data_IF_286613530798
#
_entry.id   IF_286613530798
#
_cell.length_a   1.000
_cell.length_b   1.000
_cell.length_c   1.000
_cell.angle_alpha   90.00
_cell.angle_beta   90.00
_cell.angle_gamma   90.00
#
_symmetry.space_group_name_H-M   'P 1'
#
loop_
_entity.id
_entity.type
_entity.pdbx_description
1 polymer ?
#
# COMPACT_ATOMS: atom_id res chain seq x y z
N UNK A 1 3.41 -14.20 -62.10
CA UNK A 1 3.04 -13.52 -63.33
C UNK A 1 1.92 -13.07 -62.79
N UNK A 2 2.23 -11.16 -62.88
CA UNK A 2 1.16 -10.39 -62.52
C UNK A 2 -0.30 -10.34 -63.15
N UNK A 3 -1.23 -9.83 -61.86
CA UNK A 3 -1.98 -8.62 -61.99
C UNK A 3 -3.36 -8.85 -60.94
N UNK A 4 -3.86 -7.54 -60.26
CA UNK A 4 -3.64 -6.68 -60.01
C UNK A 4 -5.04 -6.41 -59.18
N UNK A 5 -4.98 -5.63 -58.13
CA UNK A 5 -5.88 -4.79 -57.22
C UNK A 5 -7.58 -4.98 -57.81
N UNK A 6 -8.46 -4.79 -56.72
CA UNK A 6 -9.91 -3.85 -56.65
C UNK A 6 -10.13 -3.59 -55.12
N UNK A 7 -9.73 -1.94 -55.32
CA UNK A 7 -10.80 -1.28 -54.38
C UNK A 7 -12.09 -1.09 -54.24
N UNK A 8 -13.33 -1.48 -53.51
CA UNK A 8 -14.56 -0.49 -53.26
C UNK A 8 -14.83 -0.83 -52.25
N UNK A 9 -15.02 -0.41 -50.93
CA UNK A 9 -16.00 0.88 -50.65
C UNK A 9 -17.09 0.14 -50.21
N UNK A 10 -17.71 0.24 -48.90
CA UNK A 10 -18.54 0.79 -47.96
C UNK A 10 -19.40 0.11 -47.74
N UNK A 11 -20.42 -0.18 -46.95
CA UNK A 11 -21.41 -0.02 -45.56
C UNK A 11 -22.13 -0.98 -45.67
N UNK A 12 -23.01 -0.47 -44.28
CA UNK A 12 -24.36 -0.93 -43.31
C UNK A 12 -23.27 -1.94 -41.91
N UNK A 13 -24.00 -1.78 -40.94
CA UNK A 13 -24.80 -1.16 -40.34
C UNK A 13 -24.36 -0.08 -38.91
N UNK A 14 -24.62 1.11 -38.72
CA UNK A 14 -24.69 2.19 -37.78
C UNK A 14 -25.92 1.54 -36.63
N UNK A 15 -25.49 2.06 -35.65
CA UNK A 15 -26.44 1.81 -34.60
C UNK A 15 -26.55 1.27 -33.51
N UNK A 16 -26.39 1.25 -32.16
CA UNK A 16 -26.50 0.56 -30.84
C UNK A 16 -26.17 1.44 -30.14
N UNK A 17 -26.74 3.02 -30.57
CA UNK A 17 -26.30 4.23 -29.11
C UNK A 17 -28.10 4.02 -29.09
N UNK A 18 -28.05 4.00 -27.37
CA UNK A 18 -29.37 4.40 -26.14
C UNK A 18 -29.73 2.89 -25.68
N UNK A 19 -29.03 2.95 -24.98
CA UNK A 19 -29.46 2.72 -22.90
C UNK A 19 -29.15 3.21 -22.34
N UNK A 20 -30.21 4.18 -21.64
CA UNK A 20 -29.50 5.21 -20.65
C UNK A 20 -29.12 3.83 -19.09
N UNK A 21 -27.74 4.36 -18.93
CA UNK A 21 -27.49 4.09 -17.84
C UNK A 21 -28.44 4.81 -16.61
N UNK A 22 -29.11 4.11 -16.34
CA UNK A 22 -29.89 4.87 -14.85
C UNK A 22 -28.77 4.74 -13.83
N UNK A 23 -29.15 6.43 -13.42
CA UNK A 23 -28.34 6.86 -12.66
C UNK A 23 -28.70 5.92 -11.40
N UNK A 24 -27.80 4.88 -10.53
CA UNK A 24 -27.83 4.52 -9.48
C UNK A 24 -27.99 5.13 -8.14
N UNK A 25 -29.20 5.43 -7.68
CA UNK A 25 -28.56 6.45 -6.25
C UNK A 25 -28.46 5.45 -5.71
N UNK A 26 -27.32 6.66 -5.08
CA UNK A 26 -26.43 5.78 -3.91
C UNK A 26 -27.24 5.68 -2.70
N UNK A 27 -27.73 4.70 -2.29
CA UNK A 27 -28.68 3.91 -0.80
C UNK A 27 -27.93 4.63 0.24
N UNK A 28 -28.62 5.41 1.32
CA UNK A 28 -27.76 5.82 2.54
C UNK A 28 -26.62 4.80 3.08
N UNK A 29 -25.96 5.12 3.43
CA UNK A 29 -24.59 4.12 3.24
C UNK A 29 -25.63 3.46 4.71
N UNK A 30 -25.28 2.16 4.76
CA UNK A 30 -26.25 1.49 5.77
C UNK A 30 -25.05 1.61 7.12
N UNK A 31 -25.36 2.04 8.48
CA UNK A 31 -25.09 2.29 9.69
C UNK A 31 -23.98 0.87 9.80
N UNK A 32 -22.32 0.93 9.27
CA UNK A 32 -21.82 0.17 9.60
C UNK A 32 -21.79 -0.61 11.03
N UNK A 33 -22.26 -1.99 11.51
CA UNK A 33 -21.89 -2.60 12.42
C UNK A 33 -20.96 -1.94 13.52
N UNK A 34 -20.88 -1.82 14.49
CA UNK A 34 -19.67 -1.25 15.42
C UNK A 34 -18.44 -2.32 15.61
N UNK A 35 -17.81 -2.46 14.71
CA UNK A 35 -16.66 -3.79 14.89
C UNK A 35 -15.81 -3.99 15.95
N UNK A 36 -16.19 -3.73 17.23
CA UNK A 36 -15.48 -4.13 18.53
C UNK A 36 -14.19 -4.64 18.19
N UNK A 37 -13.07 -4.52 18.21
CA UNK A 37 -12.09 -5.09 18.31
C UNK A 37 -11.73 -6.40 18.91
N UNK A 38 -12.49 -6.52 19.95
CA UNK A 38 -12.20 -7.63 21.11
C UNK A 38 -12.72 -9.01 20.73
N UNK A 39 -12.75 -9.62 19.24
CA UNK A 39 -12.91 -10.69 19.24
C UNK A 39 -11.80 -11.31 19.13
N UNK A 40 -10.29 -10.71 19.41
CA UNK A 40 -9.28 -11.62 19.84
C UNK A 40 -8.11 -10.84 21.07
N UNK A 41 -7.60 -12.22 21.55
CA UNK A 41 -6.94 -11.72 22.90
C UNK A 41 -6.13 -10.97 22.54
N UNK A 42 -5.57 -9.64 23.39
CA UNK A 42 -4.66 -9.23 23.48
C UNK A 42 -3.40 -9.08 22.76
N UNK A 43 -3.30 -9.12 21.41
CA UNK A 43 -2.32 -9.08 20.77
C UNK A 43 -0.56 -8.56 21.49
N UNK A 44 -0.94 -7.54 22.26
CA UNK A 44 0.28 -6.44 22.63
C UNK A 44 -0.71 -6.14 23.78
N UNK A 45 0.10 -5.72 24.69
CA UNK A 45 0.13 -4.35 26.09
C UNK A 45 -0.73 -3.54 25.68
N UNK A 46 -2.32 -3.55 25.30
CA UNK A 46 -2.92 -2.56 24.84
C UNK A 46 -3.34 -1.69 26.10
N UNK A 47 -3.49 -0.05 25.68
CA UNK A 47 -4.07 0.56 26.23
C UNK A 47 -4.99 0.51 26.80
N UNK A 48 -6.04 0.91 28.27
CA UNK A 48 -7.16 0.28 28.54
C UNK A 48 -7.99 1.17 27.85
N UNK A 49 -7.64 2.31 27.78
CA UNK A 49 -8.44 3.21 27.58
C UNK A 49 -8.07 3.23 25.60
N UNK A 50 -7.91 2.39 24.66
CA UNK A 50 -7.91 2.46 23.15
C UNK A 50 -8.97 2.21 22.65
N UNK A 51 -10.21 1.56 22.90
CA UNK A 51 -11.47 1.95 22.10
C UNK A 51 -11.72 3.81 22.53
N UNK A 52 -11.66 4.43 23.48
CA UNK A 52 -11.85 5.53 23.60
C UNK A 52 -10.91 6.18 22.88
N UNK A 53 -9.72 6.20 22.70
CA UNK A 53 -8.92 7.29 21.95
C UNK A 53 -9.14 6.96 20.18
N UNK A 54 -9.41 5.85 19.95
CA UNK A 54 -9.99 5.50 18.80
C UNK A 54 -11.17 6.39 18.51
N UNK A 55 -12.53 6.26 19.26
CA UNK A 55 -13.34 7.07 19.03
C UNK A 55 -13.02 8.60 18.77
N UNK A 56 -12.46 8.85 19.66
CA UNK A 56 -12.28 10.64 19.68
C UNK A 56 -11.07 10.75 18.36
N UNK A 57 -10.72 9.77 18.08
CA UNK A 57 -9.59 10.13 16.94
C UNK A 57 -10.39 9.96 15.30
N UNK A 58 -11.40 9.05 15.24
CA UNK A 58 -12.79 9.28 14.18
C UNK A 58 -13.50 10.39 14.68
N UNK A 59 -13.80 10.87 15.15
CA UNK A 59 -14.53 12.19 15.78
C UNK A 59 -13.57 13.10 15.11
N UNK A 60 -12.58 13.44 15.69
CA UNK A 60 -11.61 14.56 15.05
C UNK A 60 -11.84 14.11 13.41
N UNK A 61 -11.45 12.91 12.77
CA UNK A 61 -11.42 12.57 11.15
C UNK A 61 -12.76 13.51 10.65
N UNK A 62 -14.06 12.79 11.19
CA UNK A 62 -15.35 13.00 10.28
C UNK A 62 -15.40 14.48 10.99
N UNK A 63 -15.09 15.17 11.62
CA UNK A 63 -15.28 16.99 11.99
C UNK A 63 -14.46 17.49 10.84
N UNK A 64 -13.41 17.06 10.39
CA UNK A 64 -12.41 16.84 9.50
C UNK A 64 -12.67 16.69 7.89
N UNK A 65 -13.76 15.57 7.33
CA UNK A 65 -14.03 15.60 5.97
C UNK A 65 -14.58 16.07 5.10
N UNK A 66 -15.36 17.28 5.81
CA UNK A 66 -15.90 18.44 4.98
C UNK A 66 -14.49 19.55 4.84
N UNK A 67 -13.58 19.71 5.49
CA UNK A 67 -13.16 21.01 5.30
C UNK A 67 -12.44 20.71 4.26
N UNK A 68 -12.25 20.84 2.65
CA UNK A 68 -11.67 20.61 1.80
C UNK A 68 -12.63 20.68 0.63
N UNK A 69 -11.94 20.81 -0.66
CA UNK A 69 -12.50 20.68 -1.80
C UNK A 69 -13.17 19.08 -2.36
N UNK A 70 -12.58 18.09 -1.39
CA UNK A 70 -13.01 16.49 -1.66
C UNK A 70 -13.99 16.34 -0.89
N UNK A 71 -14.79 15.52 -0.92
CA UNK A 71 -15.63 14.85 -0.43
C UNK A 71 -15.16 13.17 -0.05
N UNK A 72 -15.46 12.79 1.22
CA UNK A 72 -15.30 11.05 0.82
C UNK A 72 -16.37 10.21 -0.39
N UNK A 73 -16.24 10.49 -1.66
CA UNK A 73 -17.17 9.87 -2.68
C UNK A 73 -16.18 10.22 -3.90
N UNK A 74 -16.27 8.91 -4.75
CA UNK A 74 -15.53 8.47 -5.90
C UNK A 74 -15.59 9.89 -7.04
N UNK A 75 -17.07 10.25 -7.20
CA UNK A 75 -17.83 11.43 -7.70
C UNK A 75 -16.88 12.69 -7.83
N UNK A 76 -16.22 12.66 -6.17
CA UNK A 76 -15.20 14.25 -5.97
C UNK A 76 -13.96 14.07 -6.08
N UNK A 77 -13.66 12.80 -6.02
CA UNK A 77 -12.22 12.37 -5.99
C UNK A 77 -11.50 12.39 -8.12
N UNK A 78 -12.63 12.64 -8.57
CA UNK A 78 -12.33 12.44 -10.10
C UNK A 78 -11.82 13.80 -10.28
N UNK A 79 -12.39 14.93 -9.95
CA UNK A 79 -11.63 16.33 -10.19
C UNK A 79 -10.34 16.31 -9.11
N UNK A 80 -9.69 15.28 -9.43
CA UNK A 80 -8.37 15.34 -8.64
C UNK A 80 -7.57 15.31 -9.81
N UNK A 81 -6.60 16.14 -9.99
CA UNK A 81 -5.52 16.70 -11.01
C UNK A 81 -4.02 16.19 -10.30
N UNK A 82 -2.95 15.58 -11.20
CA UNK A 82 -1.86 15.11 -10.38
C UNK A 82 -1.04 16.39 -10.37
N UNK A 83 -0.41 16.93 -9.31
CA UNK A 83 0.19 18.02 -9.42
C UNK A 83 1.71 18.15 -10.24
N UNK A 84 1.49 19.84 -10.73
CA UNK A 84 2.71 19.74 -11.79
C UNK A 84 4.00 19.40 -11.33
N UNK A 85 4.29 19.36 -10.14
CA UNK A 85 5.69 18.77 -9.45
C UNK A 85 5.59 17.44 -9.57
N UNK A 86 4.66 16.88 -9.63
CA UNK A 86 4.87 15.57 -9.56
C UNK A 86 5.13 14.84 -11.34
N UNK A 87 4.15 15.80 -11.88
CA UNK A 87 4.76 15.05 -12.90
C UNK A 87 5.91 15.60 -14.06
N UNK A 88 6.24 16.34 -13.60
CA UNK A 88 7.53 17.28 -14.40
C UNK A 88 8.48 16.26 -13.48
N UNK A 89 9.05 15.43 -12.42
CA UNK A 89 9.87 14.71 -11.99
C UNK A 89 9.96 13.22 -12.57
N UNK A 90 10.56 13.34 -13.81
CA UNK A 90 10.67 12.14 -14.22
C UNK A 90 11.62 11.09 -13.94
N UNK A 91 12.03 11.22 -13.14
CA UNK A 91 12.67 10.32 -12.20
C UNK A 91 12.57 10.31 -11.32
N UNK A 92 11.88 8.98 -10.34
CA UNK A 92 11.59 8.76 -8.69
C UNK A 92 12.06 7.72 -8.51
N UNK A 93 12.71 7.46 -7.20
CA UNK A 93 13.30 6.26 -6.75
C UNK A 93 12.43 5.81 -5.30
N UNK A 94 11.93 4.70 -5.10
CA UNK A 94 11.01 4.01 -4.51
C UNK A 94 12.48 2.95 -3.19
N UNK A 95 12.02 3.21 -2.42
CA UNK A 95 13.20 2.52 -1.31
C UNK A 95 12.36 1.46 -1.02
N UNK A 96 12.27 0.45 -0.81
CA UNK A 96 11.39 -0.65 -0.50
C UNK A 96 12.00 -1.18 0.85
N UNK A 97 10.85 -1.68 2.24
CA UNK A 97 10.99 -1.55 3.11
C UNK A 97 12.15 -2.14 4.53
N UNK A 98 12.86 -1.22 5.46
CA UNK A 98 13.73 -2.13 5.81
C UNK A 98 13.98 -2.92 6.60
N UNK A 99 12.47 -3.45 7.19
CA UNK A 99 12.39 -4.26 7.92
C UNK A 99 12.58 -6.00 7.72
N UNK A 100 12.21 -5.83 6.45
CA UNK A 100 12.23 -7.02 5.43
C UNK A 100 14.02 -7.32 4.92
N UNK A 101 14.95 -5.88 4.89
CA UNK A 101 16.24 -6.32 4.69
C UNK A 101 16.81 -6.55 5.62
N UNK A 102 16.08 -6.71 6.97
CA UNK A 102 16.94 -7.26 8.62
C UNK A 102 17.19 -8.80 7.74
N UNK A 103 16.55 -9.62 7.08
CA UNK A 103 17.11 -11.06 6.15
C UNK A 103 17.90 -10.82 5.34
N UNK A 104 19.30 -11.14 5.57
CA UNK A 104 20.65 -11.31 4.17
C UNK A 104 20.20 -12.12 3.26
N UNK A 105 18.68 -12.35 3.18
CA UNK A 105 18.28 -13.05 1.84
C UNK A 105 17.08 -12.85 0.94
N UNK A 106 17.43 -12.74 0.07
CA UNK A 106 16.47 -12.04 -1.23
C UNK A 106 15.18 -11.85 -1.21
N UNK A 107 14.65 -10.87 -1.37
CA UNK A 107 12.79 -10.86 -1.62
C UNK A 107 11.95 -10.66 -0.80
N UNK A 108 11.52 -9.23 -1.20
CA UNK A 108 10.48 -8.16 0.20
C UNK A 108 9.11 -9.75 0.21
N UNK A 109 9.06 -10.69 0.48
CA UNK A 109 8.62 -11.73 0.49
C UNK A 109 8.71 -12.59 2.16
N UNK A 110 9.88 -12.24 2.47
CA UNK A 110 10.71 -13.34 3.88
C UNK A 110 9.50 -13.46 4.83
N UNK A 111 8.41 -12.72 5.61
CA UNK A 111 7.55 -13.33 6.02
C UNK A 111 6.61 -14.44 5.78
N UNK A 112 5.92 -14.17 4.76
CA UNK A 112 4.87 -15.43 3.98
C UNK A 112 5.99 -16.37 3.78
N UNK A 113 7.13 -16.39 3.41
CA UNK A 113 7.56 -17.23 2.98
C UNK A 113 8.36 -18.48 4.33
N UNK A 114 8.56 -17.68 5.36
CA UNK A 114 9.35 -18.39 6.28
C UNK A 114 8.27 -19.11 7.08
N UNK A 115 6.88 -18.99 6.66
CA UNK A 115 5.86 -19.96 7.18
C UNK A 115 5.34 -21.41 5.93
N UNK A 116 5.37 -21.25 4.96
CA UNK A 116 5.60 -21.83 4.37
C UNK A 116 6.71 -23.47 3.73
N UNK A 117 6.07 -24.43 4.41
CA UNK A 117 6.56 -25.89 4.15
C UNK A 117 7.59 -25.87 3.06
N UNK A 118 8.70 -26.18 2.80
CA UNK A 118 9.38 -26.53 1.84
C UNK A 118 10.08 -25.02 0.94
N UNK A 119 9.46 -24.18 1.10
CA UNK A 119 10.46 -23.21 0.83
C UNK A 119 11.78 -22.97 1.48
N UNK A 120 12.76 -22.25 0.01
CA UNK A 120 14.06 -21.96 0.83
C UNK A 120 14.05 -21.13 1.78
N UNK A 121 13.11 -20.52 2.01
CA UNK A 121 13.14 -19.10 3.33
C UNK A 121 12.60 -20.60 5.02
N UNK A 122 11.78 -21.05 4.72
CA UNK A 122 11.77 -21.55 5.71
C UNK A 122 12.59 -23.04 6.54
N UNK A 123 13.27 -23.32 5.42
CA UNK A 123 14.64 -24.39 5.46
C UNK A 123 15.84 -23.14 6.51
N UNK A 124 15.81 -22.36 6.00
CA UNK A 124 17.41 -21.41 5.74
C UNK A 124 16.58 -20.89 7.76
N UNK A 125 15.73 -20.86 7.56
CA UNK A 125 15.11 -20.12 9.26
C UNK A 125 15.60 -21.32 9.92
N UNK A 126 14.55 -22.06 9.79
CA UNK A 126 15.05 -23.26 10.92
C UNK A 126 16.39 -23.77 11.04
N UNK A 127 17.19 -23.59 9.84
CA UNK A 127 18.86 -23.85 10.17
C UNK A 127 19.54 -22.92 10.76
N UNK A 128 19.55 -21.25 10.92
CA UNK A 128 20.07 -20.49 11.25
C UNK A 128 19.25 -19.78 12.75
N UNK A 129 18.16 -20.04 13.09
CA UNK A 129 17.06 -19.55 13.90
C UNK A 129 16.55 -20.45 15.13
N UNK A 130 16.41 -21.25 14.31
CA UNK A 130 15.57 -22.89 14.86
C UNK A 130 14.42 -22.74 14.58
N UNK A 131 13.26 -23.66 15.08
CA UNK A 131 11.80 -23.74 14.58
C UNK A 131 11.00 -22.22 14.90
N UNK A 132 10.46 -21.99 14.05
CA UNK A 132 9.43 -20.88 13.71
C UNK A 132 8.62 -20.49 15.06
N UNK A 133 7.96 -21.66 15.59
CA UNK A 133 7.12 -21.93 16.84
C UNK A 133 8.11 -21.10 18.07
N UNK A 134 9.41 -20.98 18.06
CA UNK A 134 10.23 -20.74 19.40
C UNK A 134 10.95 -19.21 18.78
N UNK A 135 11.33 -19.27 17.27
CA UNK A 135 12.21 -17.91 16.61
C UNK A 135 11.49 -17.46 15.77
N UNK A 136 10.09 -16.50 15.64
CA UNK A 136 9.32 -16.46 14.48
C UNK A 136 9.90 -14.66 14.17
N UNK A 137 8.44 -14.60 13.10
CA UNK A 137 9.06 -12.65 12.54
C UNK A 137 9.24 -11.71 13.58
N UNK A 138 8.47 -11.91 14.84
CA UNK A 138 8.13 -11.01 15.95
C UNK A 138 9.85 -10.63 16.19
N UNK A 139 10.90 -11.56 16.88
CA UNK A 139 11.78 -11.23 17.38
C UNK A 139 12.85 -10.95 16.73
N UNK A 140 12.16 -10.80 15.38
CA UNK A 140 13.25 -9.86 14.51
C UNK A 140 13.36 -8.28 14.75
N UNK A 141 11.69 -7.60 15.01
CA UNK A 141 11.35 -6.43 15.33
C UNK A 141 12.37 -5.55 16.60
N UNK A 142 12.34 -6.29 17.77
CA UNK A 142 13.42 -5.23 18.35
C UNK A 142 14.95 -5.34 18.04
N UNK A 143 15.12 -6.17 17.08
CA UNK A 143 16.70 -6.21 16.72
C UNK A 143 17.33 -5.11 15.14
N UNK A 144 15.87 -4.35 14.98
CA UNK A 144 15.96 -3.94 13.88
C UNK A 144 16.05 -2.04 14.57
N UNK A 145 17.58 -2.09 14.77
CA UNK A 145 17.95 -0.75 15.46
C UNK A 145 18.09 0.39 14.31
N UNK A 146 18.69 -0.27 12.73
CA UNK A 146 19.21 1.02 12.25
C UNK A 146 20.08 1.56 12.14
N UNK A 147 21.46 1.04 13.57
CA UNK A 147 22.69 1.76 13.66
C UNK A 147 23.23 2.42 13.06
N UNK A 148 23.28 1.83 11.32
CA UNK A 148 24.03 2.44 10.64
C UNK A 148 23.59 3.10 9.56
N UNK A 149 22.04 3.83 9.98
CA UNK A 149 20.63 4.77 8.87
C UNK A 149 22.05 5.79 9.42
N UNK A 150 21.83 6.71 7.89
CA UNK A 150 22.18 8.03 7.91
C UNK A 150 21.74 8.63 7.01
N UNK A 151 20.44 9.54 7.58
CA UNK A 151 19.33 9.96 6.76
C UNK A 151 19.93 11.50 6.06
N UNK A 152 20.91 11.86 6.25
CA UNK A 152 21.41 13.21 5.64
C UNK A 152 22.28 12.18 4.00
N UNK A 153 22.79 11.03 4.74
CA UNK A 153 23.94 10.74 3.48
C UNK A 153 22.60 10.20 2.93
N UNK A 154 21.65 9.80 2.83
CA UNK A 154 20.93 9.05 1.84
C UNK A 154 19.93 10.42 1.21
N UNK A 155 19.75 11.37 2.28
CA UNK A 155 19.26 12.45 0.85
C UNK A 155 20.04 13.11 0.15
N UNK A 156 21.18 13.01 0.66
CA UNK A 156 22.48 13.41 -0.29
C UNK A 156 22.58 12.44 -1.48
N UNK A 157 22.69 11.43 -1.56
CA UNK A 157 23.00 10.46 -2.38
C UNK A 157 21.06 10.40 -3.63
N UNK A 158 20.42 10.25 -3.18
CA UNK A 158 19.06 10.84 -4.17
C UNK A 158 19.01 11.92 -4.86
N UNK A 159 19.48 12.99 -3.84
CA UNK A 159 19.92 14.58 -4.92
C UNK A 159 20.78 14.24 -5.68
N UNK A 160 22.21 13.81 -5.71
CA UNK A 160 22.91 13.44 -6.80
C UNK A 160 23.04 12.62 -7.61
N UNK A 161 21.99 11.61 -7.59
CA UNK A 161 20.96 10.77 -8.60
C UNK A 161 20.23 11.51 -9.12
N UNK A 162 19.80 12.25 -8.90
CA UNK A 162 18.89 13.13 -9.44
C UNK A 162 17.23 12.85 -9.11
N UNK A 163 17.16 12.64 -7.77
CA UNK A 163 15.37 12.28 -7.08
C UNK A 163 15.09 13.70 -6.97
N UNK A 164 13.77 13.77 -7.79
CA UNK A 164 12.60 14.95 -7.14
C UNK A 164 12.46 15.15 -6.02
N UNK A 165 11.77 13.65 -6.03
CA UNK A 165 11.13 13.14 -4.06
C UNK A 165 11.59 11.85 -4.07
N UNK A 166 11.67 11.50 -3.01
CA UNK A 166 11.19 9.95 -2.29
C UNK A 166 10.76 9.90 -1.53
N UNK A 167 9.98 8.72 -1.53
CA UNK A 167 8.44 8.00 -0.60
C UNK A 167 9.44 6.58 -0.16
N UNK A 168 9.82 6.74 1.60
CA UNK A 168 10.25 5.74 1.96
C UNK A 168 8.41 4.84 2.51
N UNK A 169 9.09 3.67 2.51
CA UNK A 169 7.88 2.34 2.84
C UNK A 169 7.51 2.56 4.15
N UNK A 170 6.40 3.24 4.36
CA UNK A 170 5.93 3.63 6.16
C UNK A 170 5.34 1.84 6.65
N UNK A 171 4.29 1.38 5.41
CA UNK A 171 4.42 0.11 6.33
C UNK A 171 4.29 -0.91 4.97
N UNK A 172 4.79 -2.16 5.25
CA UNK A 172 5.20 -3.11 4.13
C UNK A 172 3.80 -4.09 4.85
N UNK A 173 3.71 -5.37 3.58
CA UNK A 173 2.64 -6.04 3.93
C UNK A 173 2.85 -6.94 5.01
N UNK A 174 4.23 -7.04 5.79
CA UNK A 174 5.06 -6.33 6.85
C UNK A 174 4.40 -6.31 8.19
N UNK A 175 2.96 -5.41 8.08
CA UNK A 175 2.06 -5.01 9.31
C UNK A 175 3.34 -4.34 10.25
N UNK A 176 4.05 -4.06 10.00
CA UNK A 176 5.08 -2.84 10.92
C UNK A 176 5.44 -2.04 10.40
N UNK A 177 4.87 -1.05 11.13
CA UNK A 177 5.20 0.42 10.62
C UNK A 177 6.46 0.94 11.18
N UNK A 178 6.75 2.17 10.33
CA UNK A 178 8.58 2.29 10.17
C UNK A 178 8.40 4.20 10.90
N UNK A 179 7.10 4.71 11.06
CA UNK A 179 7.18 5.86 11.80
C UNK A 179 7.05 6.28 13.09
#
# INVERSE_FOLDING_TARGET
MRRALSLACLAALSVACGQPFAGATAAPAAAHPVYSVHTFPPLWNEPKDYEKLLHQQMDRVAAGVHRGPFKASWRSLEAYHTPRWFRNANSASSSTGACSRCRRFRTSGTRGNMYVKDSLAYDYERAVYGPQSKFGYKNFIPKFTMAKFNPKAWAALFKRAGARYVVPVAEHCDGFPEY
#
